data_IF_132398977412
#
_entry.id   IF_132398977412
#
_cell.length_a   1.000
_cell.length_b   1.000
_cell.length_c   1.000
_cell.angle_alpha   90.00
_cell.angle_beta   90.00
_cell.angle_gamma   90.00
#
_symmetry.space_group_name_H-M   'P 1'
#
loop_
_entity.id
_entity.type
_entity.pdbx_description
1 polymer ?
#
# COMPACT_ATOMS: atom_id res chain seq x y z
N UNK A 1 11.04 -22.01 -39.39
CA UNK A 1 10.37 -20.68 -38.84
C UNK A 1 10.61 -21.27 -37.68
N UNK A 2 11.16 -19.95 -36.78
CA UNK A 2 10.75 -19.77 -35.55
C UNK A 2 9.71 -18.94 -35.13
N UNK A 3 8.83 -18.68 -34.90
CA UNK A 3 7.21 -17.93 -34.19
C UNK A 3 8.09 -16.78 -33.33
N UNK A 4 7.81 -16.08 -33.73
CA UNK A 4 8.30 -14.96 -32.58
C UNK A 4 6.71 -14.98 -31.80
N UNK A 5 6.69 -15.18 -30.35
CA UNK A 5 5.53 -15.23 -29.25
C UNK A 5 4.89 -14.10 -29.67
N UNK A 6 3.41 -14.05 -29.57
CA UNK A 6 2.42 -12.63 -29.68
C UNK A 6 2.89 -11.91 -28.44
N UNK A 7 2.94 -10.90 -28.47
CA UNK A 7 3.01 -9.86 -27.61
C UNK A 7 2.06 -9.57 -26.04
N UNK A 8 0.99 -10.00 -26.96
CA UNK A 8 0.00 -10.18 -25.73
C UNK A 8 0.01 -11.15 -24.87
N UNK A 9 0.69 -12.31 -24.90
CA UNK A 9 1.31 -13.52 -23.76
C UNK A 9 2.11 -13.43 -22.98
N UNK A 10 3.00 -11.89 -23.19
CA UNK A 10 3.82 -11.18 -22.25
C UNK A 10 3.13 -10.67 -21.55
N UNK A 11 2.01 -9.93 -21.26
CA UNK A 11 1.13 -9.36 -20.94
C UNK A 11 1.44 -9.77 -19.02
N UNK A 12 2.19 -9.16 -18.13
CA UNK A 12 2.04 -9.75 -16.94
C UNK A 12 0.78 -9.77 -16.26
N UNK A 13 -0.22 -10.51 -15.32
CA UNK A 13 -1.10 -9.93 -14.60
C UNK A 13 -1.24 -8.59 -13.58
N UNK A 14 -1.80 -7.77 -13.52
CA UNK A 14 -1.78 -6.49 -12.70
C UNK A 14 -1.14 -7.17 -11.41
N UNK A 15 0.04 -6.99 -10.47
CA UNK A 15 0.18 -7.59 -9.11
C UNK A 15 -1.26 -7.08 -8.14
N UNK A 16 -1.04 -7.93 -7.47
CA UNK A 16 -2.40 -7.39 -6.66
C UNK A 16 -2.16 -6.18 -5.58
N UNK A 17 -2.60 -5.00 -5.05
CA UNK A 17 -2.70 -3.59 -4.78
C UNK A 17 -3.22 -3.96 -3.08
N UNK A 18 -2.53 -4.22 -2.53
CA UNK A 18 -2.77 -4.37 -0.73
C UNK A 18 -2.96 -3.15 -0.23
N UNK A 19 -3.67 -2.47 0.73
CA UNK A 19 -3.67 -1.90 1.64
C UNK A 19 -3.03 -2.27 2.69
N UNK A 20 -2.30 -1.52 3.54
CA UNK A 20 -1.63 -2.07 4.78
C UNK A 20 -2.06 -1.18 5.92
N UNK A 21 -2.72 -1.20 6.79
CA UNK A 21 -3.56 -0.71 8.09
C UNK A 21 -2.29 -0.87 9.22
N UNK A 22 -1.77 0.12 9.68
CA UNK A 22 -1.45 -0.51 11.30
C UNK A 22 -1.58 0.82 12.49
N UNK A 23 -1.68 0.78 13.39
CA UNK A 23 -1.78 1.86 14.60
C UNK A 23 -0.72 2.80 14.66
N UNK A 24 -0.76 4.15 14.59
CA UNK A 24 0.22 4.85 14.99
C UNK A 24 1.11 4.63 15.72
N UNK A 25 1.02 4.07 16.85
CA UNK A 25 1.80 3.72 18.07
C UNK A 25 3.12 3.05 17.42
N UNK A 26 2.49 1.99 16.37
CA UNK A 26 3.62 1.47 15.51
C UNK A 26 4.14 2.40 14.15
N UNK A 27 4.02 3.19 14.19
CA UNK A 27 5.34 4.16 13.23
C UNK A 27 6.29 4.09 12.83
N UNK A 28 7.57 3.70 13.91
CA UNK A 28 8.27 2.97 13.96
C UNK A 28 8.68 1.47 12.98
N UNK A 29 7.95 1.06 13.01
CA UNK A 29 7.74 -0.15 12.31
C UNK A 29 7.05 -0.21 10.45
N UNK A 30 6.22 0.65 10.13
CA UNK A 30 5.58 1.17 8.88
C UNK A 30 6.97 0.58 7.64
N UNK A 31 7.95 0.09 7.45
CA UNK A 31 8.92 -0.62 6.65
C UNK A 31 8.91 -2.03 6.92
N UNK A 32 8.97 -2.62 7.77
CA UNK A 32 8.70 -3.61 8.19
C UNK A 32 7.25 -4.28 7.54
N UNK A 33 6.20 -3.73 7.87
CA UNK A 33 5.46 -4.41 7.29
C UNK A 33 5.23 -3.66 5.80
N UNK A 34 5.53 -3.13 5.20
CA UNK A 34 5.85 -2.89 3.95
C UNK A 34 6.66 -3.80 3.21
N UNK A 35 8.07 -3.91 3.86
CA UNK A 35 8.95 -5.34 3.11
C UNK A 35 7.89 -6.40 3.61
N UNK A 36 7.23 -7.05 4.53
CA UNK A 36 6.63 -8.24 4.44
C UNK A 36 5.10 -8.23 3.52
N UNK A 37 4.68 -7.21 3.38
CA UNK A 37 4.34 -7.42 1.71
C UNK A 37 4.54 -7.75 0.22
N UNK A 38 5.90 -7.36 0.06
CA UNK A 38 6.72 -7.38 -0.70
C UNK A 38 7.07 -8.88 -0.82
N UNK A 39 7.42 -9.14 0.08
CA UNK A 39 7.99 -10.43 0.26
C UNK A 39 6.87 -11.62 -0.18
N UNK A 40 5.66 -11.18 -0.10
CA UNK A 40 4.40 -11.62 -0.29
C UNK A 40 4.20 -11.61 -2.08
N UNK A 41 4.60 -11.12 -2.78
CA UNK A 41 4.71 -10.75 -3.48
C UNK A 41 3.51 -9.94 -4.58
N UNK A 42 3.24 -9.11 -3.39
CA UNK A 42 2.02 -7.89 -3.44
C UNK A 42 2.26 -6.57 -3.73
N UNK A 43 1.41 -5.53 -4.13
CA UNK A 43 2.06 -4.06 -4.38
C UNK A 43 1.47 -3.41 -3.16
N UNK A 44 2.21 -3.24 -1.71
CA UNK A 44 1.73 -2.40 -0.71
C UNK A 44 1.42 -1.06 -1.29
N UNK A 45 0.03 -0.77 -0.11
CA UNK A 45 -0.06 0.66 -0.60
C UNK A 45 0.23 1.17 1.41
N UNK A 46 1.13 1.92 2.11
CA UNK A 46 0.97 1.84 3.76
C UNK A 46 0.91 3.36 3.77
N UNK A 47 -0.27 4.19 4.26
CA UNK A 47 -0.15 5.11 4.50
C UNK A 47 1.19 6.21 4.95
N UNK A 48 1.59 5.02 6.29
CA UNK A 48 3.19 6.35 6.66
C UNK A 48 4.20 5.97 5.76
N UNK A 49 4.33 5.03 4.59
CA UNK A 49 5.21 5.00 3.54
C UNK A 49 4.73 5.97 2.35
N UNK A 50 3.73 6.31 2.17
CA UNK A 50 3.16 6.93 1.15
C UNK A 50 2.96 8.37 1.56
N UNK A 51 2.98 8.88 3.12
CA UNK A 51 2.54 10.23 3.34
C UNK A 51 3.21 10.73 4.37
N UNK A 52 4.51 10.22 4.74
CA UNK A 52 4.57 9.99 6.41
C UNK A 52 3.39 10.16 7.58
N UNK A 53 3.74 10.84 8.69
CA UNK A 53 3.13 10.71 9.92
C UNK A 53 2.50 12.60 9.60
N UNK A 54 1.10 11.90 8.69
CA UNK A 54 0.50 13.54 8.56
C UNK A 54 0.97 13.89 7.53
N UNK A 55 2.40 13.65 6.66
CA UNK A 55 2.81 14.80 5.86
C UNK A 55 3.48 16.00 6.54
N UNK A 56 4.01 15.23 7.59
CA UNK A 56 4.92 15.98 8.55
C UNK A 56 4.09 17.46 8.99
N UNK A 57 2.91 17.94 8.91
CA UNK A 57 1.83 18.62 8.65
C UNK A 57 2.41 20.24 7.98
N UNK A 58 2.60 19.56 6.68
CA UNK A 58 2.80 20.72 5.73
C UNK A 58 1.79 20.53 4.71
N UNK A 59 0.47 20.15 4.91
CA UNK A 59 -0.61 20.12 4.31
C UNK A 59 -1.47 20.13 5.67
N UNK A 60 -2.90 20.14 5.15
CA UNK A 60 -4.28 20.27 6.01
C UNK A 60 -4.51 18.58 6.48
N UNK A 61 -4.25 17.90 7.73
CA UNK A 61 -4.44 16.87 7.77
C UNK A 61 -5.40 16.03 7.16
N UNK A 62 -6.83 16.48 6.62
CA UNK A 62 -7.55 15.94 6.42
C UNK A 62 -7.41 16.00 4.53
N UNK A 63 -6.52 16.65 4.11
CA UNK A 63 -5.94 16.08 2.96
C UNK A 63 -5.46 15.06 2.86
N UNK A 64 -4.33 15.03 3.62
CA UNK A 64 -3.74 13.33 3.66
C UNK A 64 -4.75 12.04 4.16
N UNK A 65 -5.91 12.67 4.83
CA UNK A 65 -6.86 11.50 5.50
C UNK A 65 -7.35 10.85 3.86
N UNK A 66 -8.30 11.92 3.62
CA UNK A 66 -8.78 11.96 2.27
C UNK A 66 -8.16 11.26 0.95
N UNK A 67 -6.66 11.26 0.86
CA UNK A 67 -6.07 10.74 0.03
C UNK A 67 -5.67 9.19 0.42
N UNK A 68 -5.65 8.97 1.85
CA UNK A 68 -5.77 7.70 2.24
C UNK A 68 -6.91 7.07 1.75
N UNK A 69 -8.08 7.67 2.20
CA UNK A 69 -9.32 6.83 2.30
C UNK A 69 -9.50 6.61 0.42
N UNK A 70 -8.84 7.31 -0.26
CA UNK A 70 -8.73 7.27 -1.56
C UNK A 70 -8.12 5.72 -1.91
N UNK A 71 -6.60 5.73 -1.58
CA UNK A 71 -5.64 4.66 -1.56
C UNK A 71 -6.81 3.58 -1.18
N UNK A 72 -7.26 3.30 0.09
CA UNK A 72 -7.90 2.13 0.84
C UNK A 72 -8.98 1.52 -0.67
N UNK A 73 -9.96 2.60 -1.15
CA UNK A 73 -11.27 2.41 -1.79
C UNK A 73 -10.45 1.52 -3.22
N UNK A 74 -8.88 2.29 -3.58
CA UNK A 74 -8.13 1.61 -4.57
C UNK A 74 -7.63 -0.20 -4.83
N UNK A 75 -7.47 -0.50 -3.24
CA UNK A 75 -6.76 -1.38 -3.06
C UNK A 75 -7.19 -2.30 -3.25
N UNK A 76 -7.01 -4.14 -3.67
CA UNK A 76 -7.51 -5.07 -4.09
C UNK A 76 -7.87 -5.33 -2.89
N UNK A 77 -7.07 -5.52 -1.80
CA UNK A 77 -6.76 -5.73 -0.43
C UNK A 77 -6.81 -5.02 0.80
N UNK A 78 -7.05 -5.33 2.12
CA UNK A 78 -6.83 -4.65 3.60
C UNK A 78 -6.25 -5.44 4.45
N UNK A 79 -5.22 -5.22 4.54
CA UNK A 79 -4.26 -5.74 5.99
C UNK A 79 -3.79 -5.56 6.85
N UNK A 80 -4.58 -5.89 8.17
CA UNK A 80 -4.17 -5.11 9.31
C UNK A 80 -3.44 -5.45 9.90
N UNK A 81 -2.41 -4.52 10.64
CA UNK A 81 -0.97 -4.97 11.67
C UNK A 81 -1.58 -4.62 12.63
N UNK A 82 -1.49 -5.63 14.11
CA UNK A 82 -1.02 -5.22 15.47
C UNK A 82 -2.85 -5.03 16.03
N UNK A 83 -3.19 -4.43 16.83
CA UNK A 83 -4.61 -3.67 17.75
C UNK A 83 -5.00 -3.03 16.61
N UNK A 84 -6.58 -2.74 16.53
CA UNK A 84 -7.31 -2.39 16.00
C UNK A 84 -7.37 -1.04 16.26
N UNK A 85 -7.43 0.24 15.75
CA UNK A 85 -6.85 1.72 16.64
C UNK A 85 -7.71 2.50 15.33
N UNK A 86 -8.56 3.65 16.09
CA UNK A 86 -9.25 4.82 15.27
C UNK A 86 -8.55 6.04 14.53
N UNK A 87 -7.22 5.35 13.82
CA UNK A 87 -6.41 5.84 12.85
C UNK A 87 -7.27 6.03 11.32
#
# INVERSE_FOLDING_TARGET
>A
MMQQPHRALAIKPADTVVFTAMSKKYFYMRFFVTKFALEQGVVPINPFTSFDYFLLDAVERDTVRRANNTLVARADELWVFGDIADG
#
